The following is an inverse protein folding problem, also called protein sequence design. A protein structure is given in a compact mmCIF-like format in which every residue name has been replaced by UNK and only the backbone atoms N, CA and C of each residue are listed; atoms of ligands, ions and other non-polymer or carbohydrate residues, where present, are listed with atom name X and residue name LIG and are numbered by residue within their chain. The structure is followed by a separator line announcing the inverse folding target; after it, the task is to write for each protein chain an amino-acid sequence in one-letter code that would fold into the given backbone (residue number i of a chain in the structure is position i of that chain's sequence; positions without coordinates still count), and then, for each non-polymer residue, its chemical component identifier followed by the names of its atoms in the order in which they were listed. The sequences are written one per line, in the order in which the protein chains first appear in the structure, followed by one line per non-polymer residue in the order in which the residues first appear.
data_IF_850374187967
#
_entry.id   IF_850374187967
#
_cell.length_a   1.000
_cell.length_b   1.000
_cell.length_c   1.000
_cell.angle_alpha   90.00
_cell.angle_beta   90.00
_cell.angle_gamma   90.00
#
_symmetry.space_group_name_H-M   'P 1'
#
loop_
_entity.id
_entity.type
_entity.pdbx_description
1 polymer ?
#
# COMPACT_ATOMS: atom_id res chain seq x y z
N UNK A 1 38.30 -2.24 2.27
CA UNK A 1 38.33 -1.21 3.82
C UNK A 1 38.04 0.07 3.06
N UNK A 2 38.59 1.14 2.94
CA UNK A 2 38.66 2.23 2.82
C UNK A 2 37.32 2.77 1.81
N UNK A 3 38.37 2.63 0.27
CA UNK A 3 37.54 2.52 -1.08
C UNK A 3 35.75 2.09 -0.87
N UNK A 4 35.67 1.28 -0.19
CA UNK A 4 34.43 0.30 0.07
C UNK A 4 33.87 1.13 1.24
N UNK A 5 33.74 1.69 2.14
CA UNK A 5 33.37 2.82 2.97
C UNK A 5 32.94 4.01 1.73
N UNK A 6 33.78 4.46 1.28
CA UNK A 6 33.47 5.69 0.21
C UNK A 6 32.71 5.88 -1.10
N UNK A 7 31.88 4.30 -1.33
CA UNK A 7 30.79 3.71 -2.38
C UNK A 7 30.07 3.38 -1.83
N UNK A 8 29.83 2.94 -0.29
CA UNK A 8 28.10 2.70 0.45
C UNK A 8 27.33 3.65 -0.09
N UNK A 9 26.02 3.02 -0.54
CA UNK A 9 24.94 4.21 -0.08
C UNK A 9 24.50 4.78 0.74
N UNK A 10 24.84 6.04 0.84
CA UNK A 10 24.29 6.93 2.49
C UNK A 10 23.70 8.28 1.76
N UNK A 11 22.71 8.30 2.58
CA UNK A 11 22.43 9.67 2.52
C UNK A 11 22.99 10.72 3.55
N UNK A 12 23.89 11.85 3.22
CA UNK A 12 24.84 12.85 3.71
C UNK A 12 23.95 13.79 4.01
N UNK A 13 22.87 13.89 3.87
CA UNK A 13 22.00 14.93 4.02
C UNK A 13 21.42 14.74 5.39
N UNK A 14 21.03 13.72 5.74
CA UNK A 14 20.70 13.52 7.40
C UNK A 14 22.17 13.10 8.36
N UNK A 15 21.42 13.98 9.29
CA UNK A 15 22.92 14.21 10.02
C UNK A 15 22.81 12.66 10.97
N UNK A 16 21.54 11.91 11.16
CA UNK A 16 21.57 10.70 11.84
C UNK A 16 22.25 9.96 11.17
N UNK A 17 22.15 9.48 9.96
CA UNK A 17 22.75 8.74 8.78
C UNK A 17 23.76 8.59 9.32
N UNK A 18 24.69 10.01 8.81
CA UNK A 18 26.32 10.52 8.82
C UNK A 18 26.59 10.38 9.89
N UNK A 19 25.93 10.32 11.41
CA UNK A 19 26.72 10.36 12.78
C UNK A 19 26.81 8.92 12.76
N UNK A 20 25.96 7.84 12.45
CA UNK A 20 25.79 6.85 12.57
C UNK A 20 27.11 5.90 12.17
N UNK A 21 27.03 6.12 10.35
CA UNK A 21 28.21 5.89 9.36
C UNK A 21 29.35 6.12 10.39
N UNK A 22 29.68 7.33 10.51
CA UNK A 22 31.34 7.60 11.46
C UNK A 22 31.31 6.61 12.40
N UNK A 23 29.93 6.16 13.68
CA UNK A 23 30.62 5.42 15.08
C UNK A 23 30.58 4.17 14.41
N UNK A 24 29.94 3.64 12.84
CA UNK A 24 30.34 2.34 12.56
C UNK A 24 31.21 1.88 12.01
N UNK A 25 32.03 3.30 11.13
CA UNK A 25 33.15 3.46 10.28
C UNK A 25 34.76 3.32 11.50
N UNK A 26 34.14 4.47 12.56
CA UNK A 26 35.20 4.40 13.63
C UNK A 26 35.52 2.90 14.61
N UNK A 27 34.36 2.34 15.23
CA UNK A 27 34.49 0.81 15.60
C UNK A 27 35.19 0.05 14.55
N UNK A 28 34.72 -0.20 13.47
CA UNK A 28 35.65 -1.18 12.38
C UNK A 28 37.33 -0.77 12.18
N UNK A 29 37.52 0.59 12.47
CA UNK A 29 38.75 0.58 12.20
C UNK A 29 39.35 0.61 13.60
N UNK A 30 38.44 0.15 15.09
CA UNK A 30 39.61 -0.22 15.96
C UNK A 30 39.15 -1.93 15.92
N UNK A 31 38.94 -2.50 15.16
CA UNK A 31 38.69 -4.36 15.05
C UNK A 31 37.93 -4.52 16.00
N UNK A 32 36.88 -4.02 15.94
CA UNK A 32 35.90 -4.36 16.94
C UNK A 32 34.79 -4.83 15.81
N UNK A 33 33.98 -6.21 16.11
CA UNK A 33 32.40 -6.21 15.36
C UNK A 33 31.30 -5.42 15.42
N UNK A 34 30.96 -5.12 14.91
CA UNK A 34 29.43 -4.21 14.59
C UNK A 34 28.21 -5.52 14.96
N UNK A 35 28.50 -5.40 16.52
CA UNK A 35 27.37 -6.49 17.27
C UNK A 35 25.81 -6.16 17.09
N UNK A 36 25.10 -7.20 16.50
CA UNK A 36 23.13 -6.70 17.05
C UNK A 36 22.86 -5.90 18.13
N UNK A 37 23.11 -5.95 19.38
CA UNK A 37 22.70 -5.51 20.26
C UNK A 37 23.59 -3.90 20.25
N UNK A 38 24.69 -4.29 19.91
CA UNK A 38 25.60 -3.09 20.21
C UNK A 38 24.88 -1.71 18.85
N UNK A 39 24.35 -2.14 18.44
CA UNK A 39 23.87 -1.58 16.98
C UNK A 39 22.06 -1.03 17.05
N UNK A 40 21.73 -1.80 17.88
CA UNK A 40 20.57 -1.47 18.86
C UNK A 40 20.81 -0.03 19.59
N UNK A 41 21.56 -0.56 20.56
CA UNK A 41 22.04 0.59 21.58
C UNK A 41 22.63 1.80 20.71
N UNK A 42 23.22 1.78 19.39
CA UNK A 42 23.60 2.70 18.82
C UNK A 42 22.47 3.83 18.27
N UNK A 43 21.15 3.12 18.52
CA UNK A 43 19.99 3.65 17.75
C UNK A 43 18.94 4.18 18.60
N UNK A 44 19.25 3.62 19.84
CA UNK A 44 18.33 3.70 21.28
C UNK A 44 16.89 2.88 20.72
N UNK A 45 17.25 1.26 20.15
CA UNK A 45 16.19 0.66 19.39
C UNK A 45 14.56 0.73 20.86
N UNK A 46 15.04 0.84 21.72
CA UNK A 46 14.14 0.48 23.50
C UNK A 46 12.95 2.06 22.89
N UNK A 47 13.75 3.17 22.49
CA UNK A 47 12.51 4.45 21.99
C UNK A 47 11.88 4.15 20.98
N UNK A 48 12.01 3.29 19.88
CA UNK A 48 11.58 3.37 18.35
C UNK A 48 10.37 2.64 18.79
N UNK A 49 9.19 3.59 18.88
CA UNK A 49 7.58 3.23 18.49
C UNK A 49 6.62 3.44 17.63
N UNK A 50 5.84 3.23 17.51
CA UNK A 50 4.90 3.71 16.28
C UNK A 50 4.88 5.00 16.26
N UNK A 51 5.30 5.92 15.28
CA UNK A 51 5.35 6.86 15.12
C UNK A 51 3.96 7.83 14.91
N UNK A 52 3.89 8.77 15.97
CA UNK A 52 2.29 9.24 16.00
C UNK A 52 2.31 10.80 15.00
N UNK A 53 3.70 11.34 14.84
CA UNK A 53 3.90 12.61 14.53
C UNK A 53 4.34 12.49 13.26
N UNK A 54 4.74 13.49 11.96
CA UNK A 54 5.43 13.45 10.86
C UNK A 54 6.79 13.52 11.13
N UNK A 55 7.77 13.97 12.36
CA UNK A 55 9.14 14.10 12.78
C UNK A 55 9.79 12.39 13.19
N UNK A 56 8.65 11.62 13.60
CA UNK A 56 8.84 10.55 14.44
C UNK A 56 9.17 9.27 13.18
N UNK A 57 7.87 9.77 12.27
CA UNK A 57 8.14 9.00 10.78
C UNK A 57 9.38 9.24 10.11
N UNK A 58 9.54 10.86 10.04
CA UNK A 58 11.23 11.10 9.25
C UNK A 58 12.33 10.11 10.01
N UNK A 59 12.35 10.65 11.20
CA UNK A 59 13.49 9.62 12.20
C UNK A 59 13.18 7.93 12.00
N UNK A 60 12.54 7.59 12.00
CA UNK A 60 11.68 5.85 11.59
C UNK A 60 12.72 5.48 10.10
N UNK A 61 12.51 6.64 9.43
CA UNK A 61 12.59 6.42 7.77
C UNK A 61 14.26 6.49 8.06
N UNK A 62 15.34 7.17 8.81
CA UNK A 62 16.72 7.47 9.06
C UNK A 62 17.36 6.49 9.59
N UNK A 63 16.62 5.63 10.68
CA UNK A 63 16.69 4.28 11.15
C UNK A 63 16.94 3.36 10.12
N UNK A 64 16.25 3.33 9.50
CA UNK A 64 16.16 1.92 8.13
C UNK A 64 17.19 2.87 7.52
N UNK A 65 17.52 3.56 6.50
CA UNK A 65 18.60 4.08 5.83
C UNK A 65 20.37 3.35 6.07
N UNK A 66 20.00 3.59 8.16
CA UNK A 66 21.14 3.51 8.75
C UNK A 66 21.62 1.58 9.03
N UNK A 67 20.43 0.96 8.85
CA UNK A 67 20.35 -0.35 8.81
C UNK A 67 20.48 -1.26 7.61
N UNK A 68 19.77 -0.55 6.26
CA UNK A 68 20.13 -1.26 4.79
C UNK A 68 21.76 -0.73 4.73
N UNK A 69 22.39 0.44 5.22
CA UNK A 69 23.69 0.62 5.37
C UNK A 69 24.48 -0.69 6.04
N UNK A 70 24.17 -0.84 7.01
CA UNK A 70 24.65 -2.31 7.90
C UNK A 70 24.55 -3.20 6.82
N UNK A 71 23.49 -3.79 6.42
CA UNK A 71 23.18 -4.87 5.23
C UNK A 71 24.29 -5.06 4.40
N UNK A 72 24.33 -3.75 3.27
CA UNK A 72 25.25 -3.23 2.30
C UNK A 72 26.98 -3.62 2.87
N UNK A 73 26.86 -3.21 4.36
CA UNK A 73 28.22 -3.44 4.56
C UNK A 73 28.59 -5.10 4.99
N UNK A 74 27.48 -5.28 5.70
CA UNK A 74 27.80 -7.41 6.06
C UNK A 74 27.94 -7.70 4.52
N UNK A 75 27.34 -7.87 3.59
CA UNK A 75 27.73 -8.35 2.51
C UNK A 75 29.21 -8.26 1.78
N UNK A 76 29.93 -7.31 3.00
CA UNK A 76 31.42 -7.16 2.17
C UNK A 76 32.73 -7.44 3.22
N UNK A 77 31.80 -7.65 4.41
CA UNK A 77 33.16 -7.80 5.74
C UNK A 77 32.17 -9.04 6.44
N UNK A 78 31.95 -10.04 6.04
CA UNK A 78 31.04 -10.46 7.30
C UNK A 78 31.72 -10.92 8.41
N UNK A 79 33.10 -11.18 8.83
CA UNK A 79 34.16 -11.59 9.80
C UNK A 79 34.00 -10.15 10.64
N UNK A 80 33.55 -9.23 10.19
CA UNK A 80 33.09 -7.75 10.87
C UNK A 80 31.97 -7.46 11.34
N UNK A 81 30.84 -7.87 10.55
CA UNK A 81 29.31 -7.92 10.64
C UNK A 81 28.68 -9.00 10.84
N UNK A 82 29.08 -10.05 11.82
CA UNK A 82 28.21 -11.36 11.56
C UNK A 82 26.77 -10.97 11.55
N UNK A 83 25.69 -10.69 12.17
CA UNK A 83 24.21 -10.57 12.49
C UNK A 83 23.87 -9.86 11.49
N UNK A 84 23.80 -10.42 10.13
CA UNK A 84 22.78 -10.38 9.20
C UNK A 84 21.68 -10.63 8.99
N UNK A 85 21.40 -11.90 10.11
CA UNK A 85 20.21 -12.19 9.68
C UNK A 85 19.43 -11.35 11.09
N UNK A 86 19.86 -11.00 11.88
CA UNK A 86 18.47 -10.55 12.89
C UNK A 86 18.78 -9.27 12.56
N UNK A 87 19.48 -7.69 11.48
CA UNK A 87 19.39 -7.12 11.41
C UNK A 87 18.39 -6.85 10.06
N UNK A 88 18.50 -8.17 9.01
CA UNK A 88 17.13 -8.23 8.64
C UNK A 88 15.91 -8.76 9.21
N UNK A 89 15.52 -9.11 10.35
CA UNK A 89 14.24 -9.31 11.31
C UNK A 89 14.03 -7.51 12.03
N UNK A 90 14.83 -7.12 12.41
CA UNK A 90 14.67 -5.71 12.31
C UNK A 90 14.34 -4.77 11.92
N UNK A 91 15.04 -4.75 10.33
CA UNK A 91 14.52 -3.83 9.10
C UNK A 91 12.52 -4.68 8.55
N UNK A 92 12.65 -5.53 8.64
CA UNK A 92 10.69 -6.28 8.49
C UNK A 92 10.01 -5.34 9.72
N UNK A 93 10.65 -5.89 10.81
CA UNK A 93 9.60 -4.94 12.08
C UNK A 93 9.35 -3.36 11.82
N UNK A 94 10.65 -2.64 11.21
CA UNK A 94 10.49 -1.35 11.15
C UNK A 94 9.83 -0.99 9.45
N UNK A 95 9.92 -2.00 8.42
CA UNK A 95 9.11 -2.03 7.52
C UNK A 95 8.12 -1.87 7.67
N UNK A 96 7.08 -2.81 8.62
CA UNK A 96 5.60 -3.01 8.95
C UNK A 96 5.00 -1.91 9.98
N UNK A 97 5.99 -1.46 10.51
CA UNK A 97 5.50 -0.37 11.49
C UNK A 97 5.53 1.31 10.31
N UNK A 98 6.34 1.32 9.19
CA UNK A 98 6.36 2.46 7.86
C UNK A 98 5.20 2.21 7.42
N UNK A 99 4.79 1.25 7.20
CA UNK A 99 3.56 0.31 6.13
C UNK A 99 2.66 0.97 6.76
N UNK A 100 2.05 0.54 8.11
CA UNK A 100 1.10 0.99 9.16
C UNK A 100 1.11 3.06 9.29
N UNK A 101 2.19 3.16 9.25
CA UNK A 101 2.23 4.64 9.38
C UNK A 101 1.80 5.17 7.98
N UNK A 102 2.48 4.56 6.77
CA UNK A 102 2.08 5.08 5.91
C UNK A 102 0.51 5.45 5.66
N UNK A 103 -0.40 3.87 5.69
CA UNK A 103 -1.63 3.59 6.00
C UNK A 103 -2.18 4.82 6.36
N UNK A 104 -1.60 5.13 7.54
CA UNK A 104 -2.59 5.72 8.94
C UNK A 104 -1.62 7.46 8.52
N UNK A 105 -1.26 7.91 7.60
CA UNK A 105 -0.27 8.95 7.13
C UNK A 105 -1.87 10.51 7.43
N UNK A 106 -2.81 10.36 7.32
CA UNK A 106 -3.68 11.32 7.32
C UNK A 106 -4.23 11.63 8.89
N UNK A 107 -3.83 10.84 9.59
CA UNK A 107 -3.63 11.30 11.35
C UNK A 107 -2.39 11.64 11.75
N UNK A 108 -1.35 11.29 11.07
CA UNK A 108 -0.08 11.51 11.41
C UNK A 108 0.05 12.83 11.79
N UNK A 109 -0.66 12.94 10.42
CA UNK A 109 -0.68 14.33 9.41
C UNK A 109 -1.50 15.72 10.11
N UNK A 110 -2.85 14.76 10.80
CA UNK A 110 -3.81 15.18 11.60
C UNK A 110 -2.96 16.01 12.66
N UNK A 111 -2.04 14.86 13.82
CA UNK A 111 -1.52 15.28 14.93
C UNK A 111 -0.23 16.38 14.53
N UNK A 112 0.22 16.04 13.69
CA UNK A 112 1.68 17.33 13.22
C UNK A 112 1.06 18.36 12.53
N UNK A 113 -0.22 18.40 12.69
CA UNK A 113 -1.19 19.94 12.19
C UNK A 113 -1.78 21.10 13.50
N UNK A 114 -1.81 20.02 14.39
CA UNK A 114 -2.71 20.63 15.73
C UNK A 114 -1.34 21.80 16.15
N UNK A 115 -0.66 21.56 15.58
CA UNK A 115 0.59 22.59 16.66
C UNK A 115 0.54 23.75 15.33
N UNK A 116 0.37 23.55 14.56
CA UNK A 116 0.14 24.97 13.29
C UNK A 116 -1.07 25.11 12.52
N UNK A 117 -2.24 25.89 12.84
CA UNK A 117 -3.47 26.31 13.01
C UNK A 117 -3.35 26.46 10.93
N UNK A 118 -2.66 26.73 9.85
CA UNK A 118 -3.08 26.65 9.06
C UNK A 118 -2.78 25.34 8.18
N UNK A 119 -2.49 24.71 8.52
CA UNK A 119 -2.26 23.24 8.28
C UNK A 119 -4.06 22.60 8.17
N UNK A 120 -4.38 22.55 9.22
CA UNK A 120 -6.09 22.16 9.59
C UNK A 120 -7.14 22.68 8.66
N UNK A 121 -7.10 23.66 8.28
CA UNK A 121 -7.50 23.86 7.15
C UNK A 121 -7.25 23.17 5.39
N UNK A 122 -6.37 22.70 5.40
CA UNK A 122 -5.39 21.96 4.15
C UNK A 122 -6.90 20.40 4.73
N UNK A 123 -6.47 19.85 5.90
CA UNK A 123 -6.92 18.49 6.47
C UNK A 123 -8.82 18.15 5.99
N UNK A 124 -8.93 19.75 6.67
CA UNK A 124 -10.68 19.40 6.20
C UNK A 124 -10.96 19.65 5.05
N UNK A 125 -10.84 20.32 4.34
CA UNK A 125 -10.61 20.68 2.77
C UNK A 125 -10.80 18.96 2.27
N UNK A 126 -9.49 17.97 2.61
CA UNK A 126 -9.48 16.79 2.03
C UNK A 126 -10.44 15.66 2.76
N UNK A 127 -11.00 16.12 3.75
CA UNK A 127 -11.85 15.14 4.34
C UNK A 127 -13.34 15.07 3.66
N UNK A 128 -13.43 16.63 3.55
CA UNK A 128 -14.14 16.93 2.48
C UNK A 128 -14.78 16.39 1.25
N UNK A 129 -13.16 16.43 0.51
CA UNK A 129 -13.35 15.72 -0.77
C UNK A 129 -13.15 14.52 -0.65
N UNK A 130 -12.87 13.45 0.18
CA UNK A 130 -12.90 11.84 0.37
C UNK A 130 -14.35 11.48 0.68
N UNK A 131 -14.76 12.55 1.87
CA UNK A 131 -16.65 12.20 1.60
C UNK A 131 -17.34 12.23 0.81
N UNK A 132 -17.27 13.39 -0.17
CA UNK A 132 -18.40 13.95 -1.18
C UNK A 132 -17.63 12.27 -2.53
N UNK A 133 -16.68 12.12 -2.59
CA UNK A 133 -16.00 10.74 -3.65
C UNK A 133 -16.71 9.91 -3.25
N UNK A 134 -17.00 9.26 -1.91
CA UNK A 134 -17.34 7.90 -1.70
C UNK A 134 -18.81 7.96 -1.24
N UNK A 135 -19.62 9.38 -1.37
CA UNK A 135 -20.79 9.44 -1.30
C UNK A 135 -21.39 9.66 -2.91
N UNK A 136 -20.55 10.14 -3.79
CA UNK A 136 -21.00 9.63 -5.35
C UNK A 136 -20.44 8.72 -5.86
N UNK A 137 -19.71 7.70 -5.24
CA UNK A 137 -19.70 6.16 -5.74
C UNK A 137 -20.38 5.61 -5.01
N UNK A 138 -21.18 5.52 -4.20
CA UNK A 138 -22.37 4.99 -3.38
C UNK A 138 -23.44 5.30 -4.42
N UNK A 139 -23.47 6.61 -4.30
CA UNK A 139 -24.88 7.11 -5.62
C UNK A 139 -25.02 6.46 -7.12
N UNK A 140 -23.88 6.53 -7.49
CA UNK A 140 -23.58 6.10 -8.67
C UNK A 140 -23.48 4.58 -9.10
N UNK A 141 -22.99 3.52 -7.84
CA UNK A 141 -23.28 2.23 -7.84
C UNK A 141 -24.65 2.00 -7.47
N UNK A 142 -25.42 2.32 -6.77
CA UNK A 142 -27.25 2.42 -6.30
C UNK A 142 -28.31 2.88 -7.50
N UNK A 143 -27.88 3.40 -8.38
CA UNK A 143 -28.31 4.04 -9.67
C UNK A 143 -27.95 3.15 -10.52
N UNK A 144 -26.87 2.44 -10.42
CA UNK A 144 -26.59 1.33 -11.20
C UNK A 144 -27.24 -0.09 -11.43
N UNK A 145 -27.62 -0.12 -10.20
CA UNK A 145 -28.03 -1.03 -9.11
C UNK A 145 -29.68 -0.74 -9.85
N UNK A 146 -30.45 -0.04 -9.63
CA UNK A 146 -31.65 0.28 -10.03
C UNK A 146 -31.66 -0.08 -11.46
N UNK A 147 -31.40 0.95 -12.26
CA UNK A 147 -30.98 0.80 -13.67
C UNK A 147 -30.78 -0.83 -14.34
N UNK A 148 -30.41 -1.22 -13.23
CA UNK A 148 -29.88 -2.90 -13.62
C UNK A 148 -31.02 -3.48 -13.39
N UNK A 149 -31.88 -3.37 -12.44
CA UNK A 149 -33.17 -3.83 -12.24
C UNK A 149 -34.32 -3.80 -13.29
N UNK A 150 -34.26 -2.61 -13.54
CA UNK A 150 -35.20 -2.17 -14.89
C UNK A 150 -34.90 -2.33 -15.56
N UNK A 151 -33.87 -3.02 -16.24
CA UNK A 151 -33.60 -3.92 -17.51
C UNK A 151 -33.59 -5.12 -17.13
N UNK A 152 -33.78 -5.75 -15.96
CA UNK A 152 -33.87 -7.45 -16.17
C UNK A 152 -35.42 -7.18 -16.16
N UNK A 153 -35.93 -6.41 -14.98
CA UNK A 153 -37.55 -6.86 -15.22
C UNK A 153 -38.14 -6.78 -16.59
N UNK A 154 -37.73 -5.46 -17.52
CA UNK A 154 -38.29 -5.62 -18.72
C UNK A 154 -38.00 -6.41 -19.91
N UNK A 155 -36.86 -7.05 -19.12
CA UNK A 155 -36.26 -8.17 -19.93
C UNK A 155 -37.33 -9.54 -19.82
N UNK A 156 -37.78 -9.36 -18.55
CA UNK A 156 -38.48 -10.32 -18.29
C UNK A 156 -40.27 -10.67 -18.55
N UNK A 157 -40.30 -8.95 -18.30
CA UNK A 157 -41.71 -8.58 -19.45
C UNK A 157 -41.80 -9.21 -20.38
N UNK A 158 -40.48 -9.07 -21.73
CA UNK A 158 -40.21 -9.26 -22.99
C UNK A 158 -40.22 -10.69 -23.45
N UNK A 159 -39.79 -11.54 -22.50
CA UNK A 159 -39.71 -12.85 -22.20
C UNK A 159 -41.30 -13.67 -21.98
N UNK A 160 -41.58 -13.10 -21.45
CA UNK A 160 -43.29 -13.17 -21.26
C UNK A 160 -43.85 -13.34 -22.11
N UNK A 161 -43.71 -11.62 -22.79
CA UNK A 161 -44.48 -11.61 -24.19
C UNK A 161 -43.88 -12.30 -25.50
N UNK A 162 -42.91 -12.44 -25.19
CA UNK A 162 -42.44 -13.39 -26.36
C UNK A 162 -42.74 -15.34 -26.28
N UNK A 163 -43.12 -16.03 -24.98
CA UNK A 163 -44.13 -16.87 -24.74
C UNK A 163 -44.94 -16.94 -25.05
N UNK A 164 -46.39 -15.88 -25.25
CA UNK A 164 -47.24 -15.65 -25.34
C UNK A 164 -47.72 -15.98 -26.51
N UNK A 165 -46.68 -15.57 -28.04
CA UNK A 165 -47.11 -15.48 -29.21
C UNK A 165 -47.66 -16.60 -29.95
N UNK A 166 -48.92 -17.29 -30.16
CA UNK A 166 -49.32 -18.16 -31.22
C UNK A 166 -48.78 -18.09 -32.14
N UNK A 167 -48.43 -19.52 -32.04
CA UNK A 167 -48.05 -20.12 -33.50
C UNK A 167 -48.70 -20.13 -34.87
N UNK A 168 -49.08 -19.29 -35.76
CA UNK A 168 -49.99 -18.62 -36.83
C UNK A 168 -49.49 -19.15 -37.66
N UNK A 169 -50.19 -20.97 -38.24
CA UNK A 169 -50.17 -21.02 -39.38
C UNK A 169 -49.11 -21.18 -40.23
N UNK A 170 -49.40 -22.61 -40.98
CA UNK A 170 -48.93 -22.68 -42.61
C UNK A 170 -49.81 -23.45 -42.75
N UNK A 171 -50.77 -23.19 -43.33
CA UNK A 171 -52.28 -23.44 -44.15
C UNK A 171 -51.72 -23.29 -45.40
N UNK A 172 -51.06 -24.14 -46.56
CA UNK A 172 -51.06 -24.16 -47.86
C UNK A 172 -50.64 -25.59 -48.22
N UNK A 173 -51.88 -25.56 -49.66
CA UNK A 173 -52.07 -26.86 -50.09
C UNK A 173 -52.02 -27.26 -51.51
N UNK A 174 -51.73 -28.61 -51.39
CA UNK A 174 -51.82 -28.79 -52.64
C UNK A 174 -52.56 -30.52 -52.58
N UNK A 175 -53.59 -30.90 -53.31
CA UNK A 175 -54.30 -30.50 -54.75
C UNK A 175 -54.24 -31.94 -55.56
N UNK A 176 -55.40 -31.97 -56.74
CA UNK A 176 -55.40 -32.56 -57.57
C UNK A 176 -55.48 -34.39 -57.62
N UNK A 177 -56.87 -34.64 -58.25
CA UNK A 177 -57.77 -35.78 -58.33
C UNK A 177 -57.82 -37.03 -57.42
N UNK A 178 -58.50 -37.88 -57.87
CA UNK A 178 -59.05 -38.79 -58.89
C UNK A 178 -60.62 -39.89 -58.07
N UNK A 179 -61.64 -39.32 -59.26
CA UNK A 179 -62.17 -40.64 -59.41
C UNK A 179 -63.01 -42.00 -58.81
N UNK A 180 -64.06 -41.66 -58.37
CA UNK A 180 -65.35 -42.97 -58.34
C UNK A 180 -64.97 -44.57 -58.78
N UNK A 181 -64.92 -45.22 -57.41
CA UNK A 181 -65.87 -46.45 -57.15
C UNK A 181 -66.43 -46.92 -55.57
N UNK A 182 -67.58 -47.53 -55.72
CA UNK A 182 -68.76 -48.09 -57.04
C UNK A 182 -70.11 -47.39 -56.72
#
# INVERSE_FOLDING_TARGET
VRYTFCISPINVDSKLTAAAFVKMVRRFSSGQCLTYDWMMDMLNWESIGQPENLQQLEHLEKVYEVLDLYLWLSLRFPDMLPDELAIRDACKQLDAMLQVSVENILEILENSAMGDARKGSLLKKMRERAQTQREKEKYEAQKKKELKCRINERNEEVRAAVSVVPNRANSRGTGTTQERAE
#
